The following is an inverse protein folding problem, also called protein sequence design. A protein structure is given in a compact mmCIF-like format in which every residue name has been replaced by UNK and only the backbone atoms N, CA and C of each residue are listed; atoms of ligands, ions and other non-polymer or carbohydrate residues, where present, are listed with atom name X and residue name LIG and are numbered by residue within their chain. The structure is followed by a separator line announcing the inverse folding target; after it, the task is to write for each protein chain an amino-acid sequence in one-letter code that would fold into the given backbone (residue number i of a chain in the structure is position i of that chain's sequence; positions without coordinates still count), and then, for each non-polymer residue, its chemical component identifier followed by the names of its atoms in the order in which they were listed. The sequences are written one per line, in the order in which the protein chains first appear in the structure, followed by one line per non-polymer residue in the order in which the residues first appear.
data_IF_510579995317
#
_entry.id   IF_510579995317
#
_cell.length_a   1.000
_cell.length_b   1.000
_cell.length_c   1.000
_cell.angle_alpha   90.00
_cell.angle_beta   90.00
_cell.angle_gamma   90.00
#
_symmetry.space_group_name_H-M   'P 1'
#
loop_
_entity.id
_entity.type
_entity.pdbx_description
1 polymer ?
#
# COMPACT_ATOMS: atom_id res chain seq x y z
N UNK A 1 -28.95 13.71 -0.53
CA UNK A 1 -27.47 13.12 -0.38
C UNK A 1 -26.92 12.90 0.52
N UNK A 2 -25.92 11.50 0.68
CA UNK A 2 -25.27 11.62 1.97
C UNK A 2 -24.33 11.94 1.54
N UNK A 3 -23.77 12.82 2.59
CA UNK A 3 -22.17 13.12 3.03
C UNK A 3 -21.86 11.96 4.21
N UNK A 4 -20.44 12.35 3.63
CA UNK A 4 -19.50 11.29 4.16
C UNK A 4 -17.88 11.56 5.02
N UNK A 5 -17.83 11.52 5.81
CA UNK A 5 -16.30 11.75 6.53
C UNK A 5 -15.53 10.74 6.48
N UNK A 6 -13.96 10.87 5.54
CA UNK A 6 -13.17 9.55 5.95
C UNK A 6 -12.11 10.16 6.74
N UNK A 7 -12.10 9.49 7.91
CA UNK A 7 -10.96 9.75 8.88
C UNK A 7 -9.39 9.16 8.83
N UNK A 8 -8.32 9.39 8.13
CA UNK A 8 -7.07 9.26 7.71
C UNK A 8 -6.63 8.85 6.63
N UNK A 9 -5.89 9.55 5.55
CA UNK A 9 -5.70 9.37 3.97
C UNK A 9 -4.66 7.92 3.90
N UNK A 10 -4.71 7.15 4.70
CA UNK A 10 -3.64 6.07 4.59
C UNK A 10 -4.53 5.24 3.48
N UNK A 11 -4.16 3.93 2.76
CA UNK A 11 -4.22 2.97 1.59
C UNK A 11 -5.93 2.64 2.05
N UNK A 12 -6.54 2.25 3.56
CA UNK A 12 -7.39 2.35 3.74
C UNK A 12 -8.80 3.63 3.30
N UNK A 13 -8.57 4.59 3.74
CA UNK A 13 -8.92 5.92 3.59
C UNK A 13 -9.25 5.95 1.84
N UNK A 14 -8.11 5.66 1.64
CA UNK A 14 -8.03 5.81 -0.39
C UNK A 14 -8.79 5.46 -0.49
N UNK A 15 -8.95 3.68 -0.34
CA UNK A 15 -9.50 2.65 -1.32
C UNK A 15 -11.14 2.89 -0.72
N UNK A 16 -11.35 3.25 0.49
CA UNK A 16 -13.06 3.34 0.60
C UNK A 16 -13.40 5.34 -0.54
N UNK A 17 -12.95 5.94 -0.94
CA UNK A 17 -12.51 7.24 -1.22
C UNK A 17 -13.24 6.51 -2.40
N UNK A 18 -12.24 6.08 -3.26
CA UNK A 18 -11.94 5.21 -4.76
C UNK A 18 -13.79 4.87 -4.98
N UNK A 19 -13.91 3.80 -4.00
CA UNK A 19 -15.17 3.25 -4.16
C UNK A 19 -16.43 4.16 -3.97
N UNK A 20 -16.05 5.08 -3.24
CA UNK A 20 -17.09 6.08 -3.05
C UNK A 20 -17.57 6.82 -4.48
N UNK A 21 -16.24 7.36 -5.16
CA UNK A 21 -16.28 8.07 -6.62
C UNK A 21 -16.40 7.36 -7.30
N UNK A 22 -16.18 6.05 -7.33
CA UNK A 22 -16.87 4.84 -8.50
C UNK A 22 -18.97 4.97 -8.34
N UNK A 23 -19.04 4.83 -7.10
CA UNK A 23 -20.38 4.88 -6.65
C UNK A 23 -20.72 6.23 -7.05
N UNK A 24 -20.27 7.55 -6.74
CA UNK A 24 -21.06 9.13 -7.90
C UNK A 24 -20.77 9.13 -9.20
N UNK A 25 -19.77 7.83 -10.03
CA UNK A 25 -19.46 8.18 -11.10
C UNK A 25 -20.73 7.57 -11.55
N UNK A 26 -21.47 6.34 -11.13
CA UNK A 26 -22.92 5.93 -11.55
C UNK A 26 -24.38 6.43 -11.02
N UNK A 27 -23.71 8.20 -10.22
CA UNK A 27 -25.12 8.05 -10.16
C UNK A 27 -25.74 8.18 -8.58
N UNK A 28 -24.61 7.72 -7.74
CA UNK A 28 -25.19 7.81 -6.53
C UNK A 28 -25.11 8.86 -5.63
N UNK A 29 -26.13 10.22 -4.67
CA UNK A 29 -25.82 11.01 -4.80
C UNK A 29 -24.95 11.21 -3.10
N UNK A 30 -24.05 10.97 -3.29
CA UNK A 30 -22.94 10.49 -1.90
C UNK A 30 -21.92 12.18 -2.10
N UNK A 31 -21.73 12.64 -1.39
CA UNK A 31 -20.41 13.75 -1.14
C UNK A 31 -19.66 12.88 0.24
N UNK A 32 -18.06 13.29 -0.47
CA UNK A 32 -17.38 12.43 0.96
C UNK A 32 -16.70 13.48 0.99
N UNK A 33 -15.89 13.50 1.91
CA UNK A 33 -14.02 14.82 2.48
C UNK A 33 -13.56 13.65 3.25
N UNK A 34 -12.11 13.32 2.47
CA UNK A 34 -11.44 12.80 3.58
C UNK A 34 -10.27 13.93 4.18
N UNK A 35 -10.36 13.50 5.88
CA UNK A 35 -9.75 14.57 6.75
C UNK A 35 -8.19 13.52 7.09
N UNK A 36 -6.98 14.15 6.64
CA UNK A 36 -5.63 13.77 7.23
C UNK A 36 -5.04 14.50 7.96
N UNK A 37 -4.57 14.25 9.01
CA UNK A 37 -3.76 15.04 10.14
C UNK A 37 -2.38 15.22 9.45
N UNK A 38 -1.52 14.57 8.60
CA UNK A 38 -0.61 15.12 8.02
C UNK A 38 -0.11 15.58 6.77
N UNK A 39 0.90 16.23 6.11
CA UNK A 39 1.07 17.00 5.04
C UNK A 39 0.81 16.39 3.83
N UNK A 40 0.92 14.87 4.05
CA UNK A 40 0.49 13.91 2.76
C UNK A 40 -0.24 12.78 2.90
N UNK A 41 -0.94 12.41 1.75
CA UNK A 41 -1.81 10.74 1.81
C UNK A 41 -0.86 9.92 1.40
N UNK A 42 -1.21 8.41 1.37
CA UNK A 42 -0.52 7.18 1.83
C UNK A 42 -0.13 6.65 3.22
N UNK A 43 -0.11 7.32 4.44
CA UNK A 43 -0.33 6.75 5.86
C UNK A 43 1.24 6.18 5.75
N UNK A 44 1.28 4.63 6.34
CA UNK A 44 2.56 4.13 6.16
C UNK A 44 3.20 3.49 5.30
N UNK A 45 2.64 3.81 3.88
CA UNK A 45 2.68 3.64 2.78
C UNK A 45 3.55 5.23 1.91
N UNK A 46 5.40 4.62 1.95
CA UNK A 46 6.04 6.06 1.71
C UNK A 46 7.37 5.56 0.92
N UNK A 47 7.51 5.97 -0.22
CA UNK A 47 8.38 5.75 -1.27
C UNK A 47 9.85 6.92 -1.17
N UNK A 48 11.09 6.71 -1.18
CA UNK A 48 11.86 7.26 -1.35
C UNK A 48 13.09 7.12 -2.15
N UNK A 49 13.63 7.89 -3.08
CA UNK A 49 14.42 7.38 -3.82
C UNK A 49 15.87 8.61 -3.16
N UNK A 50 17.03 7.74 -3.08
CA UNK A 50 17.88 8.26 -2.84
C UNK A 50 19.36 7.47 -3.51
N UNK A 51 20.01 8.15 -3.56
CA UNK A 51 21.07 8.16 -4.60
C UNK A 51 20.62 6.95 -6.49
N UNK A 52 19.53 7.38 -6.44
CA UNK A 52 19.08 6.57 -7.38
C UNK A 52 18.02 5.22 -7.54
N UNK A 53 18.13 4.76 -6.24
CA UNK A 53 17.64 3.78 -5.33
C UNK A 53 16.08 4.11 -5.18
N UNK A 54 15.31 3.07 -5.28
CA UNK A 54 13.75 3.20 -4.63
C UNK A 54 14.23 2.67 -2.75
N UNK A 55 13.41 3.63 -2.05
CA UNK A 55 14.02 3.08 -0.48
C UNK A 55 12.38 2.99 0.02
N UNK A 56 11.88 2.29 0.24
CA UNK A 56 10.37 2.09 1.18
C UNK A 56 10.56 2.06 2.50
N UNK A 57 9.58 2.81 3.01
CA UNK A 57 9.89 3.60 4.37
C UNK A 57 8.84 2.34 5.40
N UNK A 58 7.65 1.69 4.25
CA UNK A 58 6.42 1.22 5.31
C UNK A 58 6.51 -0.12 4.12
N UNK A 59 5.02 -1.03 3.81
CA UNK A 59 4.74 -1.81 3.25
C UNK A 59 5.18 -1.68 1.82
N UNK A 60 6.14 -2.72 1.47
CA UNK A 60 6.79 -2.57 0.16
C UNK A 60 6.01 -3.93 -0.64
N UNK A 61 5.35 -4.99 -0.46
CA UNK A 61 4.88 -6.11 -1.25
C UNK A 61 3.92 -6.31 -0.97
N UNK A 62 2.99 -7.18 -1.69
CA UNK A 62 2.09 -8.08 -1.06
C UNK A 62 1.54 -9.30 -1.71
N UNK A 63 0.54 -10.47 -0.76
CA UNK A 63 0.86 -11.81 -1.35
C UNK A 63 -0.14 -11.83 -2.77
N UNK A 64 0.37 -12.19 -3.66
CA UNK A 64 -0.53 -12.73 -4.87
C UNK A 64 -1.92 -13.16 -4.56
N UNK A 65 -1.67 -13.96 -3.89
CA UNK A 65 -2.58 -15.44 -3.04
C UNK A 65 -4.00 -14.70 -2.99
N UNK A 66 -3.54 -13.28 -2.14
CA UNK A 66 -4.78 -12.14 -2.08
C UNK A 66 -5.32 -11.42 -3.17
N UNK A 67 -6.05 -11.42 -3.67
CA UNK A 67 -6.35 -10.99 -5.41
C UNK A 67 -6.56 -9.60 -4.97
N UNK A 68 -7.28 -8.97 -3.94
CA UNK A 68 -7.28 -7.78 -4.03
C UNK A 68 -6.55 -6.64 -4.26
N UNK A 69 -5.08 -6.74 -3.89
CA UNK A 69 -4.21 -5.36 -4.18
C UNK A 69 -3.96 -5.59 -5.64
N UNK A 70 -4.00 -6.92 -6.36
CA UNK A 70 -3.29 -6.96 -7.68
C UNK A 70 -4.32 -6.21 -8.65
N UNK A 71 -5.76 -6.43 -8.22
CA UNK A 71 -7.10 -6.25 -8.92
C UNK A 71 -7.32 -4.44 -8.74
N UNK A 72 -7.24 -3.74 -7.87
CA UNK A 72 -6.89 -2.44 -7.65
C UNK A 72 -5.63 -2.09 -9.00
N UNK A 73 -4.49 -2.58 -8.52
CA UNK A 73 -3.50 -2.07 -9.43
C UNK A 73 -4.01 -2.36 -10.62
N UNK A 74 -4.71 -3.20 -11.10
CA UNK A 74 -5.12 -3.15 -12.55
C UNK A 74 -6.02 -2.04 -12.70
N UNK A 75 -7.13 -2.01 -12.01
CA UNK A 75 -8.47 -0.62 -12.52
C UNK A 75 -7.64 0.30 -12.26
N UNK A 76 -6.55 1.10 -11.74
CA UNK A 76 -5.79 2.43 -12.14
C UNK A 76 -4.85 1.88 -12.87
N UNK A 77 -4.64 1.26 -14.12
CA UNK A 77 -4.37 0.83 -14.85
C UNK A 77 -2.48 0.78 -14.45
N UNK A 78 -2.14 1.04 -13.09
CA UNK A 78 -0.68 0.33 -12.82
C UNK A 78 -0.19 -1.60 -12.92
N UNK A 79 -1.29 -2.15 -13.32
CA UNK A 79 -1.07 -3.58 -13.42
C UNK A 79 0.16 -4.07 -14.09
N UNK A 80 0.60 -2.95 -15.04
CA UNK A 80 1.86 -3.29 -15.99
C UNK A 80 3.19 -3.00 -14.93
N UNK A 81 3.07 -2.42 -14.06
CA UNK A 81 4.25 -1.95 -13.18
C UNK A 81 4.04 -3.03 -12.18
N UNK A 82 3.49 -3.52 -11.97
CA UNK A 82 3.77 -5.18 -10.70
C UNK A 82 4.85 -5.40 -11.30
N UNK A 83 5.88 -5.89 -9.82
CA UNK A 83 7.10 -6.54 -10.32
C UNK A 83 7.34 -7.67 -9.36
N UNK A 84 7.78 -9.00 -9.61
CA UNK A 84 8.11 -9.99 -8.73
C UNK A 84 9.36 -10.10 -8.05
N UNK A 85 9.41 -10.37 -6.78
CA UNK A 85 10.27 -10.21 -6.06
C UNK A 85 11.75 -11.09 -6.50
N UNK A 86 12.56 -10.40 -6.20
CA UNK A 86 14.11 -11.02 -6.69
C UNK A 86 14.10 -12.34 -5.89
N UNK A 87 13.97 -13.74 -6.30
CA UNK A 87 14.26 -14.97 -5.40
C UNK A 87 15.52 -14.99 -5.36
N UNK A 88 16.69 -14.67 -5.80
CA UNK A 88 18.08 -14.70 -5.69
C UNK A 88 18.73 -13.84 -4.63
N UNK A 89 17.92 -12.92 -3.98
CA UNK A 89 18.07 -12.09 -2.61
C UNK A 89 17.14 -12.06 -1.87
N UNK A 90 16.56 -13.16 -1.78
CA UNK A 90 15.50 -13.44 -0.21
C UNK A 90 16.94 -13.43 0.72
N UNK A 91 16.91 -12.71 1.30
CA UNK A 91 18.00 -12.40 2.63
C UNK A 91 16.70 -11.55 3.23
N UNK A 92 15.92 -12.26 4.44
CA UNK A 92 15.64 -11.56 6.10
C UNK A 92 16.39 -10.92 6.72
N UNK A 93 16.56 -10.16 7.56
CA UNK A 93 17.35 -9.52 8.40
C UNK A 93 16.15 -9.22 9.93
N UNK A 94 16.33 -9.61 10.62
CA UNK A 94 15.61 -8.71 12.05
C UNK A 94 16.68 -7.88 12.89
N UNK A 95 16.51 -7.06 13.46
CA UNK A 95 16.95 -6.18 14.80
C UNK A 95 16.66 -6.72 16.06
N UNK A 96 18.09 -7.45 16.52
CA UNK A 96 18.30 -7.91 17.45
C UNK A 96 19.62 -6.98 18.57
N UNK A 97 18.73 -6.35 19.36
CA UNK A 97 20.14 -5.85 20.30
C UNK A 97 20.74 -4.62 19.81
N UNK A 98 20.63 -3.79 18.70
CA UNK A 98 20.83 -2.83 17.95
C UNK A 98 21.73 -3.38 16.68
N UNK A 99 21.58 -4.74 16.66
CA UNK A 99 22.19 -5.81 15.29
C UNK A 99 21.40 -5.87 14.36
N UNK A 100 22.01 -6.11 13.36
CA UNK A 100 21.45 -7.00 12.34
C UNK A 100 22.00 -8.50 12.56
N UNK A 101 20.52 -9.04 12.52
CA UNK A 101 20.81 -10.51 12.22
C UNK A 101 20.03 -10.95 11.45
N UNK A 102 20.96 -12.06 10.23
CA UNK A 102 19.89 -13.03 8.97
C UNK A 102 19.01 -13.85 9.99
N UNK A 103 17.67 -13.56 9.46
CA UNK A 103 17.00 -15.10 9.91
C UNK A 103 17.55 -16.05 9.23
N UNK A 104 17.63 -17.47 9.69
CA UNK A 104 17.60 -18.90 9.12
C UNK A 104 16.93 -19.17 7.70
N UNK A 105 17.57 -19.74 6.98
CA UNK A 105 16.96 -20.56 6.16
C UNK A 105 15.49 -20.89 6.06
N UNK A 106 14.46 -21.02 5.44
CA UNK A 106 13.20 -22.04 5.99
C UNK A 106 12.47 -21.32 6.98
N UNK A 107 12.51 -20.53 7.71
CA UNK A 107 12.05 -19.71 8.74
C UNK A 107 10.75 -18.76 7.35
N UNK A 108 9.77 -19.58 7.19
CA UNK A 108 8.93 -18.65 7.01
C UNK A 108 7.32 -17.94 7.69
N UNK A 109 7.86 -16.73 7.52
CA UNK A 109 6.37 -16.24 8.08
C UNK A 109 5.46 -16.08 7.71
N UNK A 110 4.19 -17.26 8.40
CA UNK A 110 3.04 -17.16 7.34
C UNK A 110 2.33 -16.19 7.42
#
# INVERSE_FOLDING_TARGET
MKRIAIIGGGISGLSAAYQLEKARATGAGIEYTIFESSPRLGGSISSERVEGCVVEAGPDSFLTEKPWAAALCKELGLGDQIIGSNDSQRKTYIVVHGKLVAMPDGLMCP
#
